data_IF_126790414736
#
_entry.id   IF_126790414736
#
_cell.length_a   1.000
_cell.length_b   1.000
_cell.length_c   1.000
_cell.angle_alpha   90.00
_cell.angle_beta   90.00
_cell.angle_gamma   90.00
#
_symmetry.space_group_name_H-M   'P 1'
#
loop_
_entity.id
_entity.type
_entity.pdbx_description
1 polymer ?
#
# COMPACT_ATOMS: atom_id res chain seq x y z
N UNK A 1 16.76 47.60 -37.80
CA UNK A 1 15.68 47.17 -36.52
C UNK A 1 14.83 45.69 -37.08
N UNK A 2 14.96 44.79 -36.03
CA UNK A 2 14.11 43.67 -36.27
C UNK A 2 12.47 44.24 -35.86
N UNK A 3 11.69 44.32 -36.83
CA UNK A 3 10.29 44.11 -36.71
C UNK A 3 10.05 42.85 -35.78
N UNK A 4 9.48 43.08 -34.49
CA UNK A 4 9.07 42.52 -33.56
C UNK A 4 7.17 42.35 -34.37
N UNK A 5 6.68 40.89 -34.29
CA UNK A 5 5.36 40.09 -34.48
C UNK A 5 4.60 40.60 -33.15
N UNK A 6 3.98 41.23 -33.01
CA UNK A 6 3.11 40.66 -31.61
C UNK A 6 1.95 39.74 -31.93
N UNK A 7 2.06 39.00 -31.37
CA UNK A 7 1.20 37.57 -30.78
C UNK A 7 -0.42 38.15 -30.96
N UNK A 8 -1.02 37.13 -32.12
CA UNK A 8 -2.21 37.61 -31.86
C UNK A 8 -3.38 37.14 -31.06
N UNK A 9 -4.54 37.89 -30.49
CA UNK A 9 -5.25 37.21 -29.45
C UNK A 9 -6.25 36.09 -29.89
N UNK A 10 -6.57 36.19 -31.22
CA UNK A 10 -7.03 34.90 -31.66
C UNK A 10 -6.46 33.76 -31.57
N UNK A 11 -5.02 33.85 -31.92
CA UNK A 11 -4.33 32.63 -32.13
C UNK A 11 -3.74 32.43 -30.52
N UNK A 12 -3.84 32.90 -29.18
CA UNK A 12 -3.90 32.42 -28.37
C UNK A 12 -4.77 32.18 -27.65
N UNK A 13 -6.03 32.50 -27.97
CA UNK A 13 -7.53 31.92 -27.39
C UNK A 13 -8.05 30.42 -28.55
N UNK A 14 -7.50 30.40 -29.51
CA UNK A 14 -7.11 28.88 -29.97
C UNK A 14 -6.83 27.94 -29.52
N UNK A 15 -5.45 28.10 -28.78
CA UNK A 15 -4.31 27.46 -28.23
C UNK A 15 -4.68 27.11 -27.03
N UNK A 16 -5.27 28.05 -26.10
CA UNK A 16 -5.53 27.65 -24.81
C UNK A 16 -7.25 26.78 -25.15
N UNK A 17 -8.34 26.94 -25.89
CA UNK A 17 -9.44 26.33 -26.14
C UNK A 17 -8.85 24.54 -26.55
N UNK A 18 -7.85 24.42 -27.03
CA UNK A 18 -7.67 23.18 -27.55
C UNK A 18 -7.03 22.56 -26.50
N UNK A 19 -5.79 23.50 -25.83
CA UNK A 19 -5.45 22.90 -24.32
C UNK A 19 -6.31 22.22 -23.26
N UNK A 20 -7.61 22.98 -23.14
CA UNK A 20 -8.69 22.87 -22.05
C UNK A 20 -9.61 21.59 -22.82
N UNK A 21 -9.72 21.43 -24.12
CA UNK A 21 -10.31 20.55 -24.51
C UNK A 21 -9.74 18.81 -23.98
N UNK A 22 -8.12 19.32 -24.33
CA UNK A 22 -7.05 18.01 -24.36
C UNK A 22 -7.25 18.05 -22.93
N UNK A 23 -7.46 18.65 -21.92
CA UNK A 23 -6.87 18.51 -20.39
C UNK A 23 -8.40 18.23 -19.68
N UNK A 24 -9.47 18.12 -20.09
CA UNK A 24 -10.61 17.90 -19.80
C UNK A 24 -11.07 16.24 -20.04
N UNK A 25 -10.64 15.67 -20.58
CA UNK A 25 -10.65 14.32 -21.43
C UNK A 25 -9.28 13.95 -20.35
N UNK A 26 -8.27 14.48 -20.43
CA UNK A 26 -6.97 13.66 -19.73
C UNK A 26 -6.68 13.35 -18.28
N UNK A 27 -6.73 14.38 -17.35
CA UNK A 27 -7.32 14.68 -16.08
C UNK A 27 -8.09 13.73 -15.50
N UNK A 28 -9.19 13.48 -15.58
CA UNK A 28 -9.84 11.88 -15.24
C UNK A 28 -9.50 10.91 -15.76
N UNK A 29 -8.76 10.61 -17.01
CA UNK A 29 -8.70 9.17 -16.93
C UNK A 29 -7.40 9.11 -16.04
N UNK A 30 -6.26 10.03 -16.17
CA UNK A 30 -4.89 10.45 -15.05
C UNK A 30 -4.97 9.86 -13.88
N UNK A 31 -6.35 10.52 -13.16
CA UNK A 31 -6.54 9.86 -11.81
C UNK A 31 -7.22 8.66 -11.84
N UNK A 32 -7.42 8.21 -12.55
CA UNK A 32 -8.12 6.97 -12.57
C UNK A 32 -7.11 5.69 -12.59
N UNK A 33 -5.99 6.13 -13.69
CA UNK A 33 -4.62 5.26 -13.65
C UNK A 33 -3.68 5.42 -12.72
N UNK A 34 -3.62 6.65 -12.17
CA UNK A 34 -3.00 6.41 -10.61
C UNK A 34 -3.55 5.37 -9.19
N UNK A 35 -5.06 5.49 -9.46
CA UNK A 35 -5.76 4.78 -8.16
C UNK A 35 -5.10 3.48 -8.79
N UNK A 36 -5.66 3.02 -9.96
CA UNK A 36 -5.12 1.40 -10.60
C UNK A 36 -3.41 1.20 -10.25
N UNK A 37 -2.70 2.23 -10.64
CA UNK A 37 -1.76 1.71 -10.21
C UNK A 37 -1.15 1.43 -8.87
N UNK A 38 -1.78 2.51 -7.76
CA UNK A 38 -2.25 2.59 -6.49
C UNK A 38 -2.85 0.98 -5.73
N UNK A 39 -3.65 0.76 -6.25
CA UNK A 39 -3.78 -0.43 -6.18
C UNK A 39 -3.09 -1.73 -6.05
N UNK A 40 -2.80 -1.79 -7.51
CA UNK A 40 -1.79 -2.70 -8.06
C UNK A 40 -0.44 -2.77 -6.91
N UNK A 41 0.00 -1.33 -6.71
CA UNK A 41 1.33 -1.39 -5.76
C UNK A 41 1.05 -1.53 -4.42
N UNK A 42 -0.31 -1.48 -3.73
CA UNK A 42 -0.63 -1.52 -2.62
C UNK A 42 -0.87 -3.38 -2.96
N UNK A 43 -1.55 -4.43 -3.81
CA UNK A 43 -1.84 -5.25 -3.93
C UNK A 43 -0.08 -6.66 -3.50
N UNK A 44 0.78 -6.14 -4.36
CA UNK A 44 1.80 -6.52 -4.50
C UNK A 44 2.67 -6.28 -2.72
N UNK A 45 2.70 -4.77 -2.31
CA UNK A 45 2.97 -5.18 -0.85
C UNK A 45 1.99 -5.71 0.11
N UNK A 46 1.41 -6.20 0.11
CA UNK A 46 0.19 -6.99 0.93
C UNK A 46 1.02 -8.74 0.50
N UNK A 47 1.46 -8.98 -0.30
CA UNK A 47 2.28 -10.01 -0.84
C UNK A 47 3.51 -9.93 -0.28
N UNK A 48 4.18 -9.15 0.02
CA UNK A 48 5.27 -8.99 0.20
C UNK A 48 5.71 -9.22 1.95
N UNK A 49 4.50 -8.67 2.51
CA UNK A 49 4.75 -8.58 4.16
C UNK A 49 4.19 -9.84 4.25
N UNK A 50 2.88 -10.42 4.04
CA UNK A 50 2.48 -12.10 3.51
C UNK A 50 3.74 -13.02 3.95
N UNK A 51 4.49 -12.95 2.62
CA UNK A 51 6.21 -13.75 2.81
C UNK A 51 6.72 -13.24 3.62
N UNK A 52 6.85 -12.35 4.25
CA UNK A 52 7.73 -11.55 5.41
C UNK A 52 7.09 -12.38 6.60
N UNK A 53 6.23 -12.41 6.81
CA UNK A 53 5.37 -12.69 7.77
C UNK A 53 5.65 -14.20 8.41
N UNK A 54 5.92 -15.26 7.27
CA UNK A 54 6.01 -16.35 7.16
C UNK A 54 7.79 -16.56 6.84
N UNK A 55 8.61 -15.65 6.32
CA UNK A 55 9.85 -15.54 6.89
C UNK A 55 9.95 -15.64 8.74
N UNK A 56 9.66 -15.01 9.34
CA UNK A 56 9.47 -13.78 10.24
C UNK A 56 8.95 -15.34 11.31
N UNK A 57 8.20 -16.23 10.93
CA UNK A 57 7.91 -17.34 11.80
C UNK A 57 8.85 -18.02 12.25
N UNK A 58 9.61 -18.42 10.43
CA UNK A 58 10.56 -19.69 10.88
C UNK A 58 12.47 -19.36 11.44
N UNK A 59 11.70 -17.91 11.72
CA UNK A 59 13.12 -17.48 12.03
C UNK A 59 13.19 -17.46 13.90
N UNK A 60 11.85 -17.06 14.19
CA UNK A 60 11.53 -16.71 15.50
C UNK A 60 10.03 -17.97 15.70
N UNK A 61 10.56 -18.68 15.70
CA UNK A 61 9.25 -20.15 16.10
C UNK A 61 8.69 -19.82 17.41
N UNK A 62 9.64 -19.25 18.16
CA UNK A 62 9.13 -19.01 19.78
C UNK A 62 8.13 -17.96 20.33
N UNK A 63 8.14 -16.86 19.07
CA UNK A 63 7.29 -15.85 18.89
C UNK A 63 6.20 -15.74 17.61
N UNK A 64 6.24 -17.09 16.88
CA UNK A 64 5.35 -17.20 15.76
C UNK A 64 5.35 -16.12 14.80
N UNK A 65 4.36 -15.64 14.66
CA UNK A 65 3.97 -14.19 13.43
C UNK A 65 4.32 -12.93 14.40
N UNK A 66 4.85 -12.10 13.54
CA UNK A 66 5.05 -10.57 13.89
C UNK A 66 4.32 -9.88 14.54
N UNK A 67 4.69 -9.30 15.71
CA UNK A 67 3.82 -8.48 16.46
C UNK A 67 3.07 -7.78 16.08
N UNK A 68 3.84 -7.12 14.68
CA UNK A 68 3.29 -5.66 14.35
C UNK A 68 4.58 -5.46 13.17
N UNK A 69 3.54 -4.98 11.97
CA UNK A 69 4.46 -4.75 10.50
C UNK A 69 5.48 -3.96 10.67
N UNK A 70 6.12 -3.17 11.53
CA UNK A 70 7.33 -2.39 12.33
C UNK A 70 8.07 -3.12 12.51
N UNK A 71 7.96 -4.69 13.49
CA UNK A 71 9.03 -5.86 13.70
C UNK A 71 9.61 -6.12 12.71
N UNK A 72 8.61 -6.46 11.44
CA UNK A 72 9.12 -7.21 9.62
C UNK A 72 10.32 -6.04 9.49
N UNK A 73 10.84 -4.82 9.93
CA UNK A 73 11.58 -3.92 8.99
C UNK A 73 12.71 -4.15 10.07
N UNK A 74 13.64 -2.60 9.88
CA UNK A 74 14.28 -2.33 10.06
C UNK A 74 14.30 -1.39 11.11
N UNK A 75 15.27 -1.45 12.54
CA UNK A 75 15.17 -0.06 12.91
C UNK A 75 16.82 0.51 12.54
N UNK A 76 17.10 1.71 12.88
CA UNK A 76 17.64 2.63 12.62
C UNK A 76 19.43 1.86 12.75
N UNK A 77 19.25 0.96 13.97
CA UNK A 77 20.22 0.36 14.54
C UNK A 77 20.30 -1.09 14.31
N UNK A 78 19.05 -1.65 14.23
CA UNK A 78 19.56 -2.84 14.31
C UNK A 78 20.27 -3.87 13.39
N UNK A 79 19.70 -3.37 11.99
CA UNK A 79 20.31 -4.11 10.83
C UNK A 79 21.34 -3.80 10.48
N UNK A 80 21.93 -2.92 10.80
CA UNK A 80 23.77 -2.26 11.22
C UNK A 80 24.70 -2.89 12.02
N UNK A 81 23.95 -2.76 13.03
CA UNK A 81 25.07 -3.47 14.12
C UNK A 81 25.10 -4.75 14.92
N UNK A 82 24.13 -4.82 15.39
CA UNK A 82 23.23 -5.34 16.51
C UNK A 82 22.56 -6.99 15.58
N UNK A 83 22.51 -6.69 14.74
CA UNK A 83 22.10 -8.15 13.39
C UNK A 83 20.39 -7.99 13.93
N UNK A 84 19.52 -9.19 12.71
CA UNK A 84 17.89 -8.74 13.22
C UNK A 84 17.48 -9.27 14.83
N UNK A 85 16.45 -8.84 15.44
CA UNK A 85 15.65 -9.80 16.23
C UNK A 85 14.05 -9.16 15.77
N UNK A 86 13.69 -9.98 17.21
CA UNK A 86 11.84 -10.43 16.57
C UNK A 86 11.38 -8.85 16.72
N UNK A 87 11.80 -8.21 17.33
CA UNK A 87 11.23 -6.57 17.65
C UNK A 87 11.75 -6.02 16.30
N UNK A 88 12.79 -6.22 15.19
CA UNK A 88 13.46 -5.46 14.17
C UNK A 88 14.02 -6.62 13.22
N UNK A 89 13.23 -7.22 12.27
CA UNK A 89 13.67 -8.24 12.00
C UNK A 89 14.25 -8.37 10.43
N UNK A 90 14.57 -7.39 9.90
CA UNK A 90 15.00 -6.95 8.82
C UNK A 90 14.51 -7.29 7.46
N UNK A 91 13.45 -7.85 7.36
CA UNK A 91 12.76 -8.69 6.09
C UNK A 91 12.04 -7.86 5.32
N UNK A 92 11.61 -6.69 5.59
CA UNK A 92 11.17 -5.68 4.60
C UNK A 92 11.75 -4.45 4.64
N UNK A 93 11.48 -3.42 3.78
CA UNK A 93 12.14 -2.21 3.75
C UNK A 93 11.37 -1.23 4.50
N UNK A 94 12.24 -0.20 5.22
CA UNK A 94 12.27 0.92 5.84
C UNK A 94 10.36 1.52 5.81
N UNK A 95 10.49 2.11 4.39
CA UNK A 95 9.32 2.84 3.78
C UNK A 95 8.00 1.79 3.95
N UNK A 96 8.08 0.45 3.74
CA UNK A 96 6.57 -0.86 3.94
C UNK A 96 6.59 -1.09 5.66
N UNK A 97 7.99 -0.87 6.17
CA UNK A 97 7.46 -0.67 7.91
C UNK A 97 6.98 0.02 8.33
N UNK A 98 7.26 1.65 8.01
CA UNK A 98 6.74 2.79 8.73
C UNK A 98 5.37 2.81 7.91
N UNK A 99 4.79 2.33 6.76
CA UNK A 99 3.42 2.35 6.38
C UNK A 99 2.40 2.50 7.28
N UNK A 100 2.15 2.25 8.19
CA UNK A 100 1.29 1.32 9.06
C UNK A 100 0.80 2.76 9.74
N UNK A 101 -0.14 2.42 10.72
CA UNK A 101 -1.13 3.42 10.61
C UNK A 101 -0.36 4.85 11.50
N UNK A 102 -0.62 6.24 11.60
CA UNK A 102 0.14 7.01 12.05
C UNK A 102 1.55 7.24 11.22
N UNK A 103 1.65 6.64 10.18
CA UNK A 103 2.74 6.54 9.45
C UNK A 103 2.85 7.26 8.34
N UNK A 104 3.89 7.19 6.72
CA UNK A 104 3.68 7.75 5.92
C UNK A 104 3.40 6.54 5.22
N UNK A 105 2.24 7.10 4.04
CA UNK A 105 1.62 6.10 3.48
C UNK A 105 2.57 5.79 1.92
N UNK A 106 2.76 4.58 1.78
CA UNK A 106 3.39 3.71 0.46
C UNK A 106 2.60 3.84 -0.75
N UNK A 107 2.51 4.80 -1.62
CA UNK A 107 2.10 4.56 -3.07
C UNK A 107 0.97 5.04 -2.63
N UNK A 108 0.29 6.00 -1.81
CA UNK A 108 -1.34 6.29 -1.29
C UNK A 108 -1.72 5.28 -0.76
N UNK A 109 -1.59 4.26 -0.03
CA UNK A 109 -1.90 3.45 0.96
C UNK A 109 -0.96 3.14 2.35
N UNK A 110 -2.06 2.68 3.23
CA UNK A 110 -1.56 2.18 4.56
C UNK A 110 -1.33 0.90 4.77
N UNK A 111 -1.02 0.37 5.80
CA UNK A 111 -1.03 -1.04 5.95
C UNK A 111 -0.28 -1.26 7.46
N UNK A 112 -1.77 -2.55 7.75
CA UNK A 112 -1.58 -3.27 8.73
C UNK A 112 -0.69 -4.54 9.37
N UNK A 113 0.07 -4.98 9.47
CA UNK A 113 0.41 -6.64 9.98
C UNK A 113 -0.09 -7.03 11.45
N UNK A 114 -1.27 -7.67 11.90
CA UNK A 114 -1.19 -7.90 13.54
C UNK A 114 -1.52 -9.81 13.46
N UNK A 115 -0.50 -10.40 14.10
CA UNK A 115 -0.76 -11.67 14.94
C UNK A 115 -2.01 -11.98 15.41
N UNK A 116 -2.77 -13.19 15.88
CA UNK A 116 -3.75 -13.59 16.72
C UNK A 116 -3.08 -13.48 17.93
N UNK A 117 -3.90 -13.53 18.73
CA UNK A 117 -3.44 -13.76 20.69
C UNK A 117 -2.76 -15.01 21.31
N UNK A 118 -2.58 -15.60 20.48
CA UNK A 118 -1.64 -17.12 20.79
C UNK A 118 -0.38 -16.97 20.80
N UNK A 119 0.22 -17.76 21.77
CA UNK A 119 1.32 -17.30 22.35
C UNK A 119 1.91 -18.92 21.97
N UNK A 120 2.84 -19.66 20.86
CA UNK A 120 3.19 -18.65 19.78
C UNK A 120 2.60 -18.14 18.77
N UNK A 121 2.30 -16.93 18.23
CA UNK A 121 1.30 -16.79 17.20
C UNK A 121 1.33 -17.57 16.59
N UNK A 122 -0.34 -18.25 15.77
CA UNK A 122 -0.33 -19.31 14.65
C UNK A 122 -0.89 -18.59 13.93
N UNK A 123 -1.66 -17.65 14.15
CA UNK A 123 -2.58 -16.73 12.85
C UNK A 123 -1.94 -15.37 12.37
N UNK A 124 -2.08 -14.67 11.88
CA UNK A 124 -1.59 -13.50 10.93
C UNK A 124 -2.66 -12.73 10.16
N UNK A 125 -2.74 -11.25 9.94
CA UNK A 125 -3.56 -10.78 9.35
C UNK A 125 -2.65 -9.50 8.46
N UNK A 126 -2.44 -9.74 7.75
CA UNK A 126 -2.01 -8.28 6.54
C UNK A 126 -3.40 -7.20 6.37
N UNK A 127 -3.53 -5.99 6.08
CA UNK A 127 -4.60 -5.34 5.64
C UNK A 127 -3.73 -3.84 4.51
N UNK A 128 -4.33 -3.43 3.41
CA UNK A 128 -3.86 -2.48 3.66
C UNK A 128 -5.13 -1.48 2.83
N UNK A 129 -5.29 -0.02 3.05
CA UNK A 129 -6.38 0.19 2.94
C UNK A 129 -6.08 2.22 2.00
N UNK A 130 -6.63 2.85 1.36
CA UNK A 130 -6.43 3.56 0.66
C UNK A 130 -5.79 4.96 2.22
N UNK A 131 -5.04 5.33 1.72
CA UNK A 131 -4.82 6.87 2.50
C UNK A 131 -6.26 7.57 2.69
N UNK A 132 -6.61 7.83 1.57
CA UNK A 132 -7.62 8.87 1.01
C UNK A 132 -8.61 7.83 0.30
N UNK A 133 -10.13 7.53 0.66
CA UNK A 133 -10.79 7.05 0.12
C UNK A 133 -11.15 7.65 -0.96
N UNK A 134 -10.87 6.94 -2.63
CA UNK A 134 -11.74 7.93 -3.79
C UNK A 134 -10.52 8.74 -4.19
N UNK A 135 -9.31 8.82 -4.08
CA UNK A 135 -8.44 9.64 -4.02
C UNK A 135 -6.85 8.95 -4.52
N UNK A 136 -6.36 8.18 -3.16
CA UNK A 136 -5.53 7.26 -3.83
C UNK A 136 -5.90 5.65 -3.97
N UNK A 137 -7.23 5.23 -3.30
CA UNK A 137 -7.83 4.50 -3.70
C UNK A 137 -9.18 3.85 -3.65
N UNK A 138 -9.62 2.59 -3.79
CA UNK A 138 -10.73 2.76 -3.93
C UNK A 138 -11.06 1.15 -3.06
N UNK A 139 -10.23 0.52 -3.28
CA UNK A 139 -9.88 -1.51 -2.58
C UNK A 139 -9.45 -1.29 -1.36
N UNK A 140 -10.08 -2.48 -0.58
CA UNK A 140 -9.11 -2.45 0.81
C UNK A 140 -8.45 -3.62 0.17
N UNK A 141 -7.43 -3.81 0.69
CA UNK A 141 -6.57 -5.57 0.37
C UNK A 141 -6.36 -6.14 1.78
N UNK A 142 -6.45 -7.76 2.07
CA UNK A 142 -6.24 -8.22 3.12
C UNK A 142 -4.92 -9.89 2.54
N UNK A 143 -4.31 -10.04 3.29
CA UNK A 143 -4.27 -11.27 3.19
C UNK A 143 -3.87 -11.98 5.31
N UNK A 144 -4.18 -13.78 4.70
CA UNK A 144 -3.46 -14.09 5.73
C UNK A 144 -2.68 -15.56 5.50
N UNK A 145 -3.16 -16.19 6.79
CA UNK A 145 -1.96 -17.69 6.33
C UNK A 145 -2.06 -18.18 4.94
N UNK A 146 -2.91 -18.17 4.31
CA UNK A 146 -2.95 -18.76 3.28
C UNK A 146 -2.56 -17.95 2.24
N UNK A 147 -1.99 -17.02 2.16
CA UNK A 147 -1.46 -15.88 1.05
C UNK A 147 -2.13 -15.93 -0.13
N UNK A 148 -3.46 -15.87 0.03
CA UNK A 148 -4.03 -15.38 -1.13
C UNK A 148 -4.78 -14.13 -0.69
N UNK A 149 -4.46 -13.32 -1.77
CA UNK A 149 -4.56 -11.55 -1.58
C UNK A 149 -6.32 -11.19 -1.81
N UNK A 150 -6.92 -11.16 -1.19
CA UNK A 150 -8.22 -10.15 -1.11
C UNK A 150 -8.89 -9.25 -1.22
N UNK A 151 -9.66 -9.03 -1.54
CA UNK A 151 -10.25 -6.89 -1.22
C UNK A 151 -11.87 -6.98 -1.52
N UNK A 152 -11.78 -5.71 -1.21
CA UNK A 152 -12.98 -5.18 -0.48
C UNK A 152 -13.12 -3.98 -0.95
N UNK A 153 -14.83 -3.80 -2.05
CA UNK A 153 -14.92 -2.52 -2.73
C UNK A 153 -16.52 -1.78 -2.07
N UNK A 154 -16.54 -0.98 -1.64
CA UNK A 154 -15.33 0.53 -1.50
C UNK A 154 -14.72 -0.46 -0.49
N UNK A 155 -13.56 0.01 -0.32
CA UNK A 155 -12.79 -0.25 1.17
C UNK A 155 -12.49 0.98 1.87
N UNK A 156 -12.00 0.22 3.52
CA UNK A 156 -12.56 1.12 4.31
C UNK A 156 -11.33 1.71 4.92
N UNK A 157 -11.16 2.01 6.62
CA UNK A 157 -10.12 2.42 7.07
C UNK A 157 -9.58 0.79 8.13
N UNK A 158 -9.01 -0.04 7.78
CA UNK A 158 -8.58 -1.31 8.54
C UNK A 158 -9.63 -1.96 8.50
N UNK A 159 -10.70 -2.52 7.56
CA UNK A 159 -11.79 -2.86 7.93
C UNK A 159 -11.81 -4.46 7.47
N UNK A 160 -10.83 -5.03 7.47
CA UNK A 160 -10.71 -6.41 6.89
C UNK A 160 -9.53 -6.71 7.80
N UNK A 161 -8.92 -6.10 8.50
CA UNK A 161 -7.81 -6.42 9.69
C UNK A 161 -7.75 -7.56 11.14
N UNK A 162 -8.85 -8.14 10.73
CA UNK A 162 -9.24 -9.78 11.36
C UNK A 162 -9.32 -11.18 10.18
N UNK A 163 -9.40 -12.18 10.41
CA UNK A 163 -9.05 -13.61 10.22
C UNK A 163 -10.05 -13.66 9.50
N UNK A 164 -11.04 -13.32 10.13
CA UNK A 164 -12.46 -14.00 9.52
C UNK A 164 -13.40 -12.59 8.97
N UNK A 165 -12.59 -11.35 8.44
CA UNK A 165 -13.01 -10.68 7.82
C UNK A 165 -12.14 -10.80 6.18
N UNK A 166 -11.12 -10.93 6.30
CA UNK A 166 -10.67 -11.29 5.35
C UNK A 166 -10.70 -12.63 4.47
N UNK A 167 -10.98 -13.41 5.14
CA UNK A 167 -11.26 -14.53 4.39
C UNK A 167 -12.82 -14.66 4.00
N UNK A 168 -13.49 -13.85 4.39
CA UNK A 168 -14.68 -13.13 3.69
C UNK A 168 -14.81 -12.33 2.51
N UNK A 169 -13.81 -12.05 2.28
CA UNK A 169 -13.92 -10.99 1.21
C UNK A 169 -12.88 -11.63 -0.11
N UNK A 170 -13.05 -10.85 -1.66
CA UNK A 170 -13.40 -11.19 -2.57
C UNK A 170 -11.50 -11.73 -3.03
N UNK A 171 -11.12 -12.91 -3.65
CA UNK A 171 -9.90 -13.40 -3.67
C UNK A 171 -9.73 -12.54 -5.33
N UNK A 172 -8.26 -12.00 -5.52
CA UNK A 172 -7.93 -11.34 -6.57
C UNK A 172 -7.43 -12.81 -7.66
N UNK A 173 -8.23 -12.78 -8.78
CA UNK A 173 -8.01 -13.30 -9.79
C UNK A 173 -9.34 -14.21 -10.06
N UNK A 174 -10.22 -13.75 -9.36
CA UNK A 174 -11.15 -15.06 -9.80
C UNK A 174 -12.76 -14.01 -10.14
#
# INVERSE_FOLDING_TARGET
MRKQRGFSLIELLIVVAIILIIAAIAIPNLLRARIAANESSAAASVRTISTAELTFQTSYPAVGYAPSLAALGPSAAACAGTGPTSANACIIDYVLASAGTGGTAKSGYMFAAAPNANVPADQFTVDAWPATLNTTGVKEFCAVEDNVVRFKTPGGTNSLGTNATCTAATPIGN
#
